data_IF_162410129907
#
_entry.id   IF_162410129907
#
_cell.length_a   1.000
_cell.length_b   1.000
_cell.length_c   1.000
_cell.angle_alpha   90.00
_cell.angle_beta   90.00
_cell.angle_gamma   90.00
#
_symmetry.space_group_name_H-M   'P 1'
#
loop_
_entity.id
_entity.type
_entity.pdbx_description
1 polymer ?
#
# COMPACT_ATOMS: atom_id res chain seq x y z
N UNK A 1 -29.64 18.33 -29.86
CA UNK A 1 -29.44 16.84 -29.15
C UNK A 1 -29.00 16.73 -28.10
N UNK A 2 -29.36 16.62 -26.95
CA UNK A 2 -28.75 17.21 -25.85
C UNK A 2 -28.78 15.42 -24.86
N UNK A 3 -27.85 14.53 -25.46
CA UNK A 3 -27.06 13.46 -24.73
C UNK A 3 -26.49 13.92 -23.63
N UNK A 4 -27.23 13.85 -22.65
CA UNK A 4 -26.66 14.02 -21.00
C UNK A 4 -26.04 12.23 -20.87
N UNK A 5 -24.97 12.50 -20.90
CA UNK A 5 -23.87 11.60 -20.24
C UNK A 5 -24.33 11.28 -19.48
N UNK A 6 -24.59 9.97 -18.98
CA UNK A 6 -24.89 9.09 -17.31
C UNK A 6 -23.61 8.80 -16.88
N UNK A 7 -23.10 9.69 -16.16
CA UNK A 7 -21.90 9.02 -15.34
C UNK A 7 -22.30 8.69 -14.28
N UNK A 8 -21.70 7.57 -14.31
CA UNK A 8 -21.72 6.36 -13.33
C UNK A 8 -21.82 7.07 -11.88
N UNK A 9 -22.90 6.52 -11.26
CA UNK A 9 -22.94 7.34 -9.61
C UNK A 9 -22.94 5.98 -8.76
N UNK A 10 -21.63 5.51 -7.48
CA UNK A 10 -22.01 4.63 -7.10
C UNK A 10 -23.03 4.96 -6.46
N UNK A 11 -24.25 3.54 -6.14
CA UNK A 11 -24.27 3.19 -4.70
C UNK A 11 -24.33 3.80 -3.49
N UNK A 12 -25.20 4.58 -3.12
CA UNK A 12 -24.82 5.10 -1.52
C UNK A 12 -24.57 4.27 -0.41
N UNK A 13 -25.68 2.92 -0.92
CA UNK A 13 -25.33 1.86 0.00
C UNK A 13 -24.17 1.32 0.19
N UNK A 14 -23.40 0.97 -1.19
CA UNK A 14 -22.41 0.41 -1.39
C UNK A 14 -21.22 1.39 -0.69
N UNK A 15 -21.44 2.65 -0.72
CA UNK A 15 -20.27 3.40 -0.61
C UNK A 15 -20.40 3.71 0.91
N UNK A 16 -21.47 3.41 1.83
CA UNK A 16 -21.77 3.31 3.45
C UNK A 16 -21.11 1.95 3.66
N UNK A 17 -21.53 0.65 3.11
CA UNK A 17 -21.09 -0.58 3.11
C UNK A 17 -19.11 -0.40 3.48
N UNK A 18 -18.71 -0.16 2.54
CA UNK A 18 -17.10 0.13 2.09
C UNK A 18 -16.61 0.94 3.26
N UNK A 19 -17.13 2.14 3.20
CA UNK A 19 -16.80 2.23 5.00
C UNK A 19 -17.17 2.25 5.91
N UNK A 20 -17.75 1.61 6.28
CA UNK A 20 -18.01 0.67 7.46
C UNK A 20 -16.88 -0.24 7.41
N UNK A 21 -16.55 -1.06 6.93
CA UNK A 21 -15.99 -2.18 6.23
C UNK A 21 -14.21 -1.44 7.04
N UNK A 22 -13.83 -0.51 6.12
CA UNK A 22 -12.48 0.22 6.52
C UNK A 22 -12.36 0.64 8.01
N UNK A 23 -13.52 1.00 8.56
CA UNK A 23 -13.51 1.91 9.78
C UNK A 23 -13.41 0.43 11.07
N UNK A 24 -13.98 -0.45 10.71
CA UNK A 24 -13.84 -1.85 11.40
C UNK A 24 -12.16 -2.18 10.91
N UNK A 25 -11.52 -1.97 10.31
CA UNK A 25 -9.85 -2.31 9.63
C UNK A 25 -9.63 -1.15 10.77
N UNK A 26 -9.49 0.16 10.32
CA UNK A 26 -8.81 1.14 11.57
C UNK A 26 -8.81 0.73 12.70
N UNK A 27 -9.87 0.00 12.83
CA UNK A 27 -10.44 0.20 14.77
C UNK A 27 -10.03 -0.76 14.72
N UNK A 28 -10.10 -2.00 14.54
CA UNK A 28 -9.15 -3.48 14.71
C UNK A 28 -7.47 -3.17 15.13
N UNK A 29 -7.24 -2.15 13.95
CA UNK A 29 -5.53 -1.90 13.79
C UNK A 29 -4.96 -0.93 15.21
N UNK A 30 -6.28 -0.10 15.47
CA UNK A 30 -5.94 0.77 16.63
C UNK A 30 -5.91 -0.16 18.06
N UNK A 31 -6.96 -0.87 17.95
CA UNK A 31 -7.00 -1.87 19.38
C UNK A 31 -6.05 -2.72 18.95
N UNK A 32 -5.79 -3.30 18.15
CA UNK A 32 -4.52 -4.36 18.08
C UNK A 32 -2.88 -3.26 18.61
N UNK A 33 -3.03 -1.81 18.11
CA UNK A 33 -1.91 -1.29 18.87
C UNK A 33 -1.90 -1.16 20.51
N UNK A 34 -2.78 -1.67 20.81
CA UNK A 34 -2.72 -1.49 22.63
C UNK A 34 -2.90 -2.99 23.41
N UNK A 35 -3.11 -4.25 22.50
CA UNK A 35 -3.05 -5.27 22.74
C UNK A 35 -1.93 -6.31 22.66
N UNK A 36 -1.35 -5.98 21.52
CA UNK A 36 -0.31 -6.61 20.71
C UNK A 36 0.13 -6.25 19.88
N UNK A 37 0.90 -5.10 19.97
CA UNK A 37 1.97 -4.24 18.32
C UNK A 37 2.70 -5.11 17.86
N UNK A 38 3.09 -6.53 17.91
CA UNK A 38 3.48 -7.22 17.12
C UNK A 38 3.14 -7.85 15.96
N UNK A 39 1.84 -8.49 16.50
CA UNK A 39 1.27 -8.49 15.67
C UNK A 39 -0.18 -7.46 15.01
N UNK A 40 -0.31 -6.01 15.25
CA UNK A 40 -0.76 -5.37 14.70
C UNK A 40 -0.23 -4.82 13.60
N UNK A 41 1.39 -4.54 13.68
CA UNK A 41 2.04 -3.46 12.82
C UNK A 41 2.41 -5.10 11.66
N UNK A 42 2.97 -6.71 12.12
CA UNK A 42 2.74 -7.60 10.86
C UNK A 42 1.60 -7.68 10.70
N UNK A 43 0.33 -7.89 11.29
CA UNK A 43 -0.89 -7.65 10.09
C UNK A 43 -1.07 -6.43 9.44
N UNK A 44 -0.62 -5.28 9.24
CA UNK A 44 -0.54 -4.05 8.63
C UNK A 44 0.57 -4.24 7.86
N UNK A 45 1.47 -4.89 7.80
CA UNK A 45 2.69 -4.71 6.94
C UNK A 45 1.98 -5.48 5.38
N UNK A 46 1.29 -7.11 6.39
CA UNK A 46 0.78 -7.80 5.02
C UNK A 46 -0.33 -7.14 4.12
N UNK A 47 -1.58 -6.31 4.74
CA UNK A 47 -2.42 -5.42 4.44
C UNK A 47 -1.66 -4.71 3.33
N UNK A 48 -0.78 -3.68 4.04
CA UNK A 48 -0.03 -2.46 3.24
C UNK A 48 0.84 -3.21 2.25
N UNK A 49 1.66 -4.48 1.75
CA UNK A 49 2.33 -5.44 0.85
C UNK A 49 1.01 -5.80 -0.09
N UNK A 50 0.21 -6.25 0.31
CA UNK A 50 -1.00 -6.62 -0.58
C UNK A 50 -1.51 -5.69 -1.65
N UNK A 51 -2.03 -5.00 -0.74
CA UNK A 51 -2.78 -3.31 -1.12
C UNK A 51 -2.01 -2.79 -2.69
N UNK A 52 -0.57 -2.45 -1.96
CA UNK A 52 0.60 -2.15 -3.49
C UNK A 52 0.65 -2.79 -4.30
N UNK A 53 0.68 -4.24 -4.08
CA UNK A 53 1.18 -5.07 -4.80
C UNK A 53 -0.26 -5.25 -6.10
N UNK A 54 -1.41 -4.79 -5.74
CA UNK A 54 -2.59 -4.58 -6.84
C UNK A 54 -2.69 -3.53 -7.38
N UNK A 55 -2.17 -2.91 -6.31
CA UNK A 55 -2.20 -1.13 -7.57
C UNK A 55 -0.81 -1.31 -8.27
N UNK A 56 -0.07 -1.73 -8.32
CA UNK A 56 1.06 -2.21 -8.94
C UNK A 56 0.80 -3.13 -10.25
N UNK A 57 0.03 -4.54 -9.95
CA UNK A 57 -0.27 -5.33 -10.95
C UNK A 57 -1.67 -4.32 -11.77
N UNK A 58 -2.27 -3.54 -11.28
CA UNK A 58 -2.85 -2.56 -13.00
C UNK A 58 -1.79 -1.63 -13.34
N UNK A 59 -0.77 -1.27 -12.83
CA UNK A 59 0.20 -0.45 -13.86
C UNK A 59 0.29 -1.37 -14.78
N UNK A 60 1.28 -2.25 -14.49
CA UNK A 60 1.96 -3.45 -15.48
C UNK A 60 0.80 -3.71 -16.06
N UNK A 61 -0.18 -4.15 -15.66
CA UNK A 61 -1.67 -4.79 -16.85
C UNK A 61 -1.65 -3.75 -18.20
N UNK A 62 -1.35 -2.08 -17.76
CA UNK A 62 -1.83 -1.10 -18.85
C UNK A 62 -0.29 -1.36 -19.52
N UNK A 63 0.32 -1.58 -19.11
CA UNK A 63 1.51 -1.33 -19.66
C UNK A 63 1.47 -2.11 -21.36
N UNK A 64 1.59 -3.31 -20.58
CA UNK A 64 1.21 -4.64 -21.65
C UNK A 64 0.24 -4.26 -22.65
N UNK A 65 -0.73 -4.19 -21.72
CA UNK A 65 -2.34 -3.96 -23.16
C UNK A 65 -1.82 -2.73 -23.93
N UNK A 66 -0.98 -1.64 -23.41
CA UNK A 66 -0.82 -0.55 -24.22
C UNK A 66 0.50 -0.88 -25.43
N UNK A 67 1.50 -1.49 -25.07
CA UNK A 67 2.94 -2.11 -25.68
C UNK A 67 1.99 -3.21 -27.00
N UNK A 68 1.85 -3.93 -26.68
CA UNK A 68 0.65 -4.88 -27.49
C UNK A 68 0.24 -4.95 -28.37
N UNK A 69 -0.49 -3.27 -28.06
CA UNK A 69 -2.08 -2.80 -28.63
C UNK A 69 -3.32 -3.44 -28.68
N UNK A 70 -3.02 -4.31 -27.61
CA UNK A 70 -4.35 -5.27 -27.23
C UNK A 70 -5.98 -4.53 -27.24
N UNK A 71 -6.70 -4.17 -28.73
CA UNK A 71 -8.18 -4.03 -28.44
C UNK A 71 -8.90 -4.71 -28.00
N UNK A 72 -8.78 -6.06 -27.60
CA UNK A 72 -10.08 -6.87 -26.40
C UNK A 72 -9.57 -6.25 -25.53
N UNK A 73 -8.72 -5.57 -24.98
CA UNK A 73 -8.99 -5.79 -23.44
C UNK A 73 -9.47 -3.59 -23.19
N UNK A 74 -9.94 -3.18 -24.35
CA UNK A 74 -10.51 -2.02 -24.13
C UNK A 74 -11.71 -1.77 -23.25
N UNK A 75 -12.69 -2.63 -23.26
CA UNK A 75 -14.00 -2.92 -22.03
C UNK A 75 -13.48 -3.20 -20.82
N UNK A 76 -12.23 -3.80 -20.83
CA UNK A 76 -11.61 -4.19 -19.24
C UNK A 76 -10.74 -2.92 -18.69
N UNK A 77 -10.39 -2.13 -19.09
CA UNK A 77 -9.30 -1.21 -19.14
C UNK A 77 -9.44 -0.22 -17.80
N UNK A 78 -10.96 -0.23 -17.72
CA UNK A 78 -10.91 0.62 -16.92
C UNK A 78 -10.78 0.34 -15.00
N UNK A 79 -10.92 -1.13 -15.43
CA UNK A 79 -10.81 -1.79 -13.75
C UNK A 79 -9.07 -1.78 -13.44
N UNK A 80 -7.98 -1.86 -13.72
CA UNK A 80 -6.34 -1.55 -14.09
C UNK A 80 -6.15 0.03 -14.12
N UNK A 81 -7.26 0.92 -14.44
CA UNK A 81 -6.95 2.06 -14.23
C UNK A 81 -7.30 2.38 -13.33
N UNK A 82 -8.23 1.89 -12.41
CA UNK A 82 -8.81 2.31 -11.20
C UNK A 82 -7.78 1.37 -9.86
N UNK A 83 -7.05 0.54 -10.08
CA UNK A 83 -6.38 -0.12 -9.27
C UNK A 83 -4.97 0.76 -9.35
N UNK A 84 -4.41 1.22 -10.23
CA UNK A 84 -3.46 2.33 -10.54
C UNK A 84 -3.39 3.66 -10.07
N UNK A 85 -4.98 3.77 -9.47
CA UNK A 85 -5.17 5.14 -9.04
C UNK A 85 -5.15 4.62 -7.34
N UNK A 86 -4.94 3.63 -6.83
CA UNK A 86 -4.77 3.17 -5.46
C UNK A 86 -2.80 3.46 -5.23
N UNK A 87 -2.27 4.19 -5.87
CA UNK A 87 -0.76 4.25 -5.81
C UNK A 87 -0.83 5.38 -4.82
N UNK A 88 -1.43 6.58 -4.62
CA UNK A 88 -1.38 7.93 -3.89
C UNK A 88 -1.75 7.60 -2.05
N UNK A 89 -2.83 6.62 -2.43
CA UNK A 89 -3.18 5.80 -0.98
C UNK A 89 -2.48 4.79 -0.58
N UNK A 90 -1.80 3.84 -1.22
CA UNK A 90 -0.68 3.22 -1.03
C UNK A 90 0.50 3.66 -0.40
N UNK A 91 0.88 5.09 -0.79
CA UNK A 91 1.96 5.69 -0.48
C UNK A 91 1.68 6.47 1.36
N UNK A 92 0.46 7.00 1.40
CA UNK A 92 -0.20 7.44 2.67
C UNK A 92 -0.29 5.85 3.54
N UNK A 93 -0.18 4.80 3.14
CA UNK A 93 -0.52 3.69 3.99
C UNK A 93 1.15 3.38 4.35
N UNK A 94 1.97 3.54 3.42
CA UNK A 94 3.43 3.60 4.05
C UNK A 94 4.10 4.55 4.80
N UNK A 95 3.52 5.69 4.40
CA UNK A 95 3.84 6.67 5.59
C UNK A 95 3.44 5.92 7.21
N UNK A 96 2.36 5.82 7.45
CA UNK A 96 1.78 4.77 8.80
C UNK A 96 2.62 3.97 8.81
N UNK A 97 3.52 3.02 8.23
CA UNK A 97 4.07 2.27 8.18
C UNK A 97 5.37 2.19 8.77
N UNK A 98 5.75 3.71 8.88
CA UNK A 98 7.15 4.64 9.37
C UNK A 98 6.89 4.09 10.89
N UNK A 99 5.31 4.79 11.53
CA UNK A 99 5.60 4.24 12.99
C UNK A 99 6.15 2.89 13.34
N UNK A 100 5.68 1.58 12.32
CA UNK A 100 6.14 0.61 13.11
C UNK A 100 7.65 0.23 12.77
N UNK A 101 8.85 0.99 11.96
CA UNK A 101 9.87 0.87 11.93
C UNK A 101 10.52 -0.31 13.45
N UNK A 102 10.23 0.29 14.68
CA UNK A 102 11.06 -0.30 15.51
C UNK A 102 10.69 -1.80 15.76
N UNK A 103 9.11 -1.66 15.47
CA UNK A 103 8.76 -3.16 15.71
C UNK A 103 8.55 -4.48 14.73
N UNK A 104 8.71 -3.69 13.56
CA UNK A 104 8.83 -4.72 12.35
C UNK A 104 10.35 -5.35 11.64
N UNK A 105 11.43 -4.36 12.30
CA UNK A 105 12.41 -4.16 11.51
C UNK A 105 13.51 -4.05 12.54
N UNK A 106 14.20 -5.41 12.92
CA UNK A 106 15.55 -5.80 13.80
C UNK A 106 16.42 -4.93 13.40
N UNK A 107 17.52 -4.19 12.24
CA UNK A 107 17.88 -3.78 11.72
C UNK A 107 17.71 -2.33 12.21
N UNK A 108 16.62 -1.67 13.05
CA UNK A 108 16.13 -0.47 13.59
C UNK A 108 16.85 -0.21 14.84
N UNK A 109 17.15 -1.68 15.55
CA UNK A 109 17.52 -1.99 16.89
C UNK A 109 19.18 -1.92 16.81
N UNK A 110 19.99 -0.45 17.40
CA UNK A 110 20.67 -0.19 17.34
C UNK A 110 21.98 -1.61 18.28
N UNK A 111 21.57 -2.46 19.46
CA UNK A 111 22.20 -3.07 20.53
C UNK A 111 22.24 -4.19 19.44
N UNK A 112 21.12 -4.65 18.86
CA UNK A 112 21.36 -5.64 17.51
C UNK A 112 22.11 -5.42 16.23
N UNK A 113 22.31 -4.01 15.70
CA UNK A 113 23.28 -4.04 14.77
C UNK A 113 24.80 -4.15 15.07
N UNK A 114 24.96 -3.54 16.38
CA UNK A 114 26.22 -3.59 16.84
C UNK A 114 26.46 -4.95 17.39
N UNK A 115 25.72 -5.61 17.52
CA UNK A 115 26.02 -7.24 17.84
C UNK A 115 26.26 -7.87 16.42
N UNK A 116 25.68 -8.04 15.53
CA UNK A 116 25.57 -8.56 14.26
C UNK A 116 26.54 -7.43 12.77
N UNK A 117 27.91 -8.40 12.82
CA UNK A 117 28.46 -7.22 11.67
C UNK A 117 27.60 -7.68 10.08
N UNK A 118 26.65 -8.43 10.34
CA UNK A 118 26.41 -8.53 8.58
C UNK A 118 25.25 -7.37 8.56
N UNK A 119 24.84 -6.88 9.74
CA UNK A 119 23.45 -5.70 9.64
C UNK A 119 24.70 -4.36 9.42
N UNK A 120 25.77 -4.58 10.29
CA UNK A 120 26.93 -3.04 10.41
C UNK A 120 27.06 -3.22 8.71
N UNK A 121 27.51 -4.34 8.34
CA UNK A 121 27.60 -3.64 6.66
C UNK A 121 26.59 -3.60 6.08
N UNK A 122 25.63 -4.10 6.62
CA UNK A 122 24.38 -3.07 5.79
C UNK A 122 23.61 -1.83 6.36
N UNK A 123 24.25 -1.21 6.76
CA UNK A 123 23.93 0.27 7.46
C UNK A 123 23.11 1.04 6.73
N UNK A 124 24.30 1.09 5.74
CA UNK A 124 24.24 2.17 4.67
C UNK A 124 23.00 2.31 3.27
N UNK A 125 22.20 1.22 3.73
CA UNK A 125 21.31 0.55 3.07
C UNK A 125 20.15 0.44 3.43
N UNK A 126 20.15 0.13 4.95
CA UNK A 126 19.14 -0.42 6.41
C UNK A 126 19.27 0.87 7.30
N UNK A 127 18.65 2.21 7.23
CA UNK A 127 18.50 2.82 8.02
C UNK A 127 17.23 3.72 7.92
N UNK A 128 17.00 4.48 8.77
CA UNK A 128 15.37 5.09 8.89
C UNK A 128 15.26 6.16 7.76
N UNK A 129 16.30 6.69 7.59
CA UNK A 129 16.44 8.36 6.76
C UNK A 129 16.18 7.07 5.19
N UNK A 130 17.30 6.74 4.93
CA UNK A 130 17.23 6.15 3.67
C UNK A 130 16.21 4.79 3.21
N UNK A 131 15.53 4.56 4.01
CA UNK A 131 14.37 3.43 4.10
C UNK A 131 13.24 4.59 3.48
N UNK A 132 12.97 5.47 4.23
CA UNK A 132 11.84 6.80 4.25
C UNK A 132 12.43 7.82 2.45
N UNK A 133 13.39 7.93 2.09
CA UNK A 133 13.71 8.12 0.78
C UNK A 133 13.36 7.20 -0.35
N UNK A 134 14.18 5.93 -0.42
CA UNK A 134 13.65 4.70 -1.09
C UNK A 134 11.87 4.90 -1.22
N UNK A 135 11.36 4.90 -0.22
CA UNK A 135 9.88 4.75 -0.26
C UNK A 135 9.04 6.05 -1.02
N UNK A 136 9.79 7.21 -0.43
CA UNK A 136 8.87 8.39 -1.06
C UNK A 136 9.76 8.64 -2.85
N UNK A 137 10.89 7.80 -3.15
CA UNK A 137 11.22 7.71 -4.69
C UNK A 137 10.41 6.86 -5.34
N UNK A 138 9.73 5.31 -4.69
CA UNK A 138 9.29 4.61 -5.60
C UNK A 138 7.93 5.12 -6.00
N UNK A 139 7.20 5.35 -4.83
CA UNK A 139 5.84 5.94 -5.08
C UNK A 139 5.75 7.23 -5.91
#
# INVERSE_FOLDING_TARGET
MNHQVKVFQASPARIKGLRIIAALGALSFVLGLFLDPERAWGGYLMGFEYFVQLALAGGLFLSVLTLSSARWATAMRRIPEAMTTGLPWAFGMGLLLLGGISTLYEWSHEAVVEADPVLQGKSAYLNGAFFFVRMAVFF
#
